data_IF_642501002868
#
_entry.id   IF_642501002868
#
_cell.length_a   1.000
_cell.length_b   1.000
_cell.length_c   1.000
_cell.angle_alpha   90.00
_cell.angle_beta   90.00
_cell.angle_gamma   90.00
#
_symmetry.space_group_name_H-M   'P 1'
#
loop_
_entity.id
_entity.type
_entity.pdbx_description
1 polymer ?
#
# COMPACT_ATOMS: atom_id res chain seq x y z
N UNK A 1 6.36 18.11 -9.71
CA UNK A 1 5.57 17.57 -8.96
C UNK A 1 5.48 16.00 -9.44
N UNK A 2 5.41 15.19 -8.02
CA UNK A 2 5.60 14.25 -7.76
C UNK A 2 4.24 13.06 -8.80
N UNK A 3 4.30 12.37 -9.40
CA UNK A 3 3.65 11.60 -10.79
C UNK A 3 3.48 9.88 -10.47
N UNK A 4 2.37 9.62 -10.38
CA UNK A 4 1.25 8.42 -10.35
C UNK A 4 2.16 7.87 -11.43
N UNK A 5 2.12 6.73 -11.23
CA UNK A 5 2.58 5.49 -12.52
C UNK A 5 1.61 4.68 -13.00
N UNK A 6 0.84 4.86 -13.73
CA UNK A 6 0.01 3.26 -13.65
C UNK A 6 0.42 2.13 -15.49
N UNK A 7 1.06 1.24 -14.70
CA UNK A 7 1.55 0.13 -15.84
C UNK A 7 0.99 -0.31 -16.46
N UNK A 8 1.26 0.30 -18.28
CA UNK A 8 0.54 -0.54 -19.27
C UNK A 8 0.96 -1.96 -19.01
N UNK A 9 -0.50 -2.94 -19.41
CA UNK A 9 -0.04 -4.15 -20.16
C UNK A 9 -0.14 -4.27 -21.70
N UNK A 10 1.18 -4.01 -22.24
CA UNK A 10 1.86 -4.47 -23.75
C UNK A 10 1.97 -5.77 -23.78
N UNK A 11 1.73 -6.79 -22.75
CA UNK A 11 1.37 -8.42 -23.34
C UNK A 11 0.16 -9.09 -23.38
N UNK A 12 -0.29 -7.87 -23.10
CA UNK A 12 -2.09 -8.39 -23.06
C UNK A 12 -2.41 -9.40 -21.89
N UNK A 13 -1.70 -9.60 -20.93
CA UNK A 13 -1.49 -10.53 -19.90
C UNK A 13 -3.22 -10.76 -19.22
N UNK A 14 -3.98 -11.40 -18.74
CA UNK A 14 -4.88 -11.93 -18.09
C UNK A 14 -5.00 -12.06 -16.87
N UNK A 15 -4.81 -11.32 -15.72
CA UNK A 15 -4.97 -11.14 -14.26
C UNK A 15 -6.37 -10.49 -13.87
N UNK A 16 -6.99 -11.75 -13.39
CA UNK A 16 -8.20 -11.89 -12.11
C UNK A 16 -8.28 -10.57 -11.23
N UNK A 17 -9.02 -10.56 -10.17
CA UNK A 17 -8.83 -9.80 -9.51
C UNK A 17 -8.21 -10.46 -7.92
N UNK A 18 -8.74 -11.92 -8.06
CA UNK A 18 -8.09 -12.52 -6.85
C UNK A 18 -6.94 -12.45 -6.56
N UNK A 19 -6.48 -11.39 -5.59
CA UNK A 19 -5.13 -11.58 -5.13
C UNK A 19 -5.40 -12.32 -3.65
N UNK A 20 -4.66 -13.23 -3.32
CA UNK A 20 -4.49 -14.37 -2.52
C UNK A 20 -4.05 -13.89 -1.44
N UNK A 21 -3.36 -12.55 -1.16
CA UNK A 21 -3.02 -11.98 0.03
C UNK A 21 -4.54 -10.94 0.73
N UNK A 22 -5.22 -10.22 -0.60
CA UNK A 22 -6.35 -9.10 -0.31
C UNK A 22 -7.58 -10.62 0.50
N UNK A 23 -7.51 -11.61 0.11
CA UNK A 23 -8.72 -12.60 0.29
C UNK A 23 -8.55 -12.97 1.61
N UNK A 24 -7.66 -13.28 2.59
CA UNK A 24 -6.98 -14.08 3.42
C UNK A 24 -7.53 -12.72 4.85
N UNK A 25 -7.38 -11.21 4.21
CA UNK A 25 -7.60 -10.33 5.08
C UNK A 25 -9.15 -9.77 5.18
N UNK A 26 -9.92 -10.33 4.13
CA UNK A 26 -11.33 -9.98 4.37
C UNK A 26 -12.59 -9.93 5.35
N UNK A 27 -12.14 -11.02 6.25
CA UNK A 27 -12.82 -11.33 7.34
C UNK A 27 -12.41 -9.98 8.77
N UNK A 28 -11.38 -9.80 8.87
CA UNK A 28 -10.71 -9.18 9.79
C UNK A 28 -9.70 -7.97 9.76
N UNK A 29 -10.59 -6.96 8.40
CA UNK A 29 -9.61 -6.10 7.93
C UNK A 29 -8.52 -5.02 8.98
N UNK A 30 -9.24 -4.47 9.63
CA UNK A 30 -9.10 -3.71 10.42
C UNK A 30 -8.19 -4.05 11.56
N UNK A 31 -8.52 -4.97 12.26
CA UNK A 31 -7.67 -5.91 13.32
C UNK A 31 -6.47 -6.50 12.84
N UNK A 32 -6.12 -6.74 11.10
CA UNK A 32 -5.06 -7.11 10.50
C UNK A 32 -4.42 -5.95 10.43
N UNK A 33 -4.73 -5.15 9.94
CA UNK A 33 -3.79 -3.71 9.81
C UNK A 33 -3.25 -3.04 11.34
N UNK A 34 -3.79 -3.44 12.18
CA UNK A 34 -3.88 -2.79 13.76
C UNK A 34 -3.21 -3.96 14.08
N UNK A 35 -2.56 -5.26 13.56
CA UNK A 35 -1.91 -6.06 14.10
C UNK A 35 -0.30 -6.05 13.03
N UNK A 36 -0.65 -5.84 11.80
CA UNK A 36 0.57 -6.08 11.03
C UNK A 36 1.14 -4.77 10.89
N UNK A 37 0.94 -3.17 10.74
CA UNK A 37 1.22 -2.17 11.30
C UNK A 37 1.99 -2.09 13.05
N UNK A 38 1.38 -2.72 14.30
CA UNK A 38 1.70 -3.23 15.51
C UNK A 38 2.83 -4.45 15.64
N UNK A 39 2.89 -5.00 14.44
CA UNK A 39 4.44 -5.72 14.71
C UNK A 39 5.66 -5.48 13.81
N UNK A 40 5.64 -4.49 12.74
CA UNK A 40 6.39 -4.22 11.98
C UNK A 40 7.21 -2.95 12.48
N UNK A 41 6.29 -2.33 13.74
CA UNK A 41 6.40 -0.82 14.14
C UNK A 41 7.57 -1.67 15.29
N UNK A 42 6.85 -2.42 16.03
CA UNK A 42 7.87 -3.14 17.63
C UNK A 42 9.44 -3.42 16.70
N UNK A 43 9.06 -4.29 15.93
CA UNK A 43 9.98 -5.01 15.14
C UNK A 43 11.17 -4.24 15.05
N UNK A 44 10.88 -3.24 14.25
CA UNK A 44 11.75 -1.50 13.69
C UNK A 44 12.25 -1.06 14.76
N UNK A 45 11.88 -1.00 15.64
CA UNK A 45 11.87 0.05 17.50
C UNK A 45 13.93 0.30 16.83
N UNK A 46 13.43 1.45 17.93
CA UNK A 46 15.06 2.42 17.50
C UNK A 46 15.26 2.72 19.43
N UNK A 47 13.68 3.32 19.52
CA UNK A 47 14.08 3.72 21.10
C UNK A 47 12.31 3.17 21.52
N UNK A 48 11.57 3.43 23.14
CA UNK A 48 11.25 2.95 23.64
C UNK A 48 10.56 4.56 24.24
N UNK A 49 9.03 4.52 24.62
CA UNK A 49 8.20 3.77 23.95
C UNK A 49 8.16 4.06 22.29
N UNK A 50 7.63 2.77 21.26
CA UNK A 50 7.14 3.05 20.04
C UNK A 50 6.11 3.66 19.49
N UNK A 51 5.65 4.47 19.14
CA UNK A 51 4.40 5.29 19.10
C UNK A 51 4.16 4.81 17.45
N UNK A 52 2.69 4.43 17.20
CA UNK A 52 2.12 4.28 15.90
C UNK A 52 0.78 5.53 16.38
N UNK A 53 0.87 6.42 15.41
CA UNK A 53 -0.43 7.50 15.05
C UNK A 53 -1.28 6.73 13.97
N UNK A 54 -2.89 7.10 14.35
CA UNK A 54 -3.81 7.02 12.84
C UNK A 54 -4.22 8.43 12.86
N UNK A 55 -4.33 8.84 11.77
CA UNK A 55 -4.49 9.93 11.38
C UNK A 55 -5.95 10.14 10.21
N UNK A 56 -7.17 10.29 10.30
CA UNK A 56 -7.73 10.60 9.34
C UNK A 56 -7.90 11.60 8.95
N UNK A 57 -7.67 12.23 7.66
CA UNK A 57 -8.18 13.22 6.65
C UNK A 57 -9.04 13.17 5.84
N UNK A 58 -9.53 14.68 5.42
CA UNK A 58 -10.62 14.55 3.99
C UNK A 58 -10.02 16.17 3.71
N UNK A 59 -9.96 15.42 2.44
CA UNK A 59 -9.22 16.26 1.33
C UNK A 59 -10.04 16.34 0.11
N UNK A 60 -9.84 17.33 -0.23
CA UNK A 60 -10.77 18.20 -1.85
C UNK A 60 -9.52 16.67 -2.71
N UNK A 61 -10.96 15.84 -3.97
CA UNK A 61 -10.01 15.38 -4.88
C UNK A 61 -9.39 15.73 -5.38
N UNK A 62 -8.91 17.23 -5.97
CA UNK A 62 -8.42 17.53 -6.60
C UNK A 62 -6.99 17.88 -6.22
N UNK A 63 -6.82 18.21 -4.96
CA UNK A 63 -5.42 17.34 -4.06
C UNK A 63 -4.73 16.34 -4.56
N UNK A 64 -5.40 15.11 -5.03
CA UNK A 64 -4.48 13.59 -5.38
C UNK A 64 -3.64 13.95 -6.44
N UNK A 65 -2.68 13.68 -6.47
CA UNK A 65 -1.87 13.81 -7.53
C UNK A 65 -2.49 12.85 -8.64
N UNK A 66 -2.53 13.63 -9.86
CA UNK A 66 -3.20 12.74 -11.42
C UNK A 66 -4.21 11.93 -11.05
N UNK A 67 -5.28 12.77 -11.00
CA UNK A 67 -6.31 12.35 -10.40
C UNK A 67 -7.14 11.86 -11.68
N UNK A 68 -7.27 12.45 -12.66
CA UNK A 68 -7.30 12.35 -14.07
C UNK A 68 -6.95 11.33 -15.00
N UNK A 69 -5.51 10.91 -14.42
CA UNK A 69 -5.10 9.97 -15.23
C UNK A 69 -5.65 9.01 -14.18
N UNK A 70 -5.65 9.27 -12.92
CA UNK A 70 -6.15 7.95 -12.11
C UNK A 70 -7.66 7.25 -12.53
N UNK A 71 -8.83 8.42 -12.74
CA UNK A 71 -10.24 8.15 -13.49
C UNK A 71 -9.86 7.44 -14.62
N UNK A 72 -9.28 7.71 -15.49
CA UNK A 72 -9.31 7.21 -16.86
C UNK A 72 -8.60 5.78 -16.59
N UNK A 73 -7.67 5.09 -15.84
CA UNK A 73 -7.57 4.02 -15.45
C UNK A 73 -8.11 3.19 -14.65
N UNK A 74 -8.93 3.32 -13.94
CA UNK A 74 -10.26 2.91 -13.32
C UNK A 74 -11.41 2.61 -14.41
N UNK A 75 -11.93 3.40 -15.19
CA UNK A 75 -12.73 3.73 -16.60
C UNK A 75 -12.22 2.49 -17.48
N UNK A 76 -10.81 2.64 -17.93
CA UNK A 76 -10.27 1.36 -18.87
C UNK A 76 -10.18 -0.06 -18.13
N UNK A 77 -10.11 0.01 -16.65
CA UNK A 77 -9.98 -1.47 -16.10
C UNK A 77 -11.70 -1.64 -15.43
N UNK A 78 -12.46 -0.70 -15.75
CA UNK A 78 -14.07 -1.15 -15.67
C UNK A 78 -14.44 -1.44 -16.46
N UNK A 79 -14.23 -0.95 -17.75
CA UNK A 79 -14.78 -1.19 -19.30
C UNK A 79 -14.14 -2.84 -19.62
N UNK A 80 -12.79 -2.93 -19.30
CA UNK A 80 -12.73 -4.36 -19.39
C UNK A 80 -13.27 -5.96 -18.77
N UNK A 81 -13.47 -5.27 -17.28
CA UNK A 81 -14.13 -6.13 -16.49
C UNK A 81 -15.39 -6.40 -16.81
N UNK A 82 -16.19 -5.33 -17.35
CA UNK A 82 -17.92 -5.65 -17.98
C UNK A 82 -17.83 -6.42 -19.30
N UNK A 83 -16.47 -6.34 -19.94
CA UNK A 83 -16.59 -7.20 -21.27
C UNK A 83 -16.03 -8.69 -21.25
N UNK A 84 -15.72 -9.27 -19.68
CA UNK A 84 -15.85 -10.36 -19.17
C UNK A 84 -16.37 -10.54 -18.25
N UNK A 85 -17.70 -10.02 -18.38
CA UNK A 85 -18.75 -10.28 -17.40
C UNK A 85 -18.26 -10.79 -15.70
N UNK A 86 -17.28 -9.80 -15.38
CA UNK A 86 -16.77 -9.81 -14.24
C UNK A 86 -17.11 -9.09 -12.76
N UNK A 87 -18.75 -10.13 -12.10
CA UNK A 87 -18.91 -9.47 -11.31
C UNK A 87 -18.49 -8.48 -10.45
N UNK A 88 -17.45 -9.49 -9.94
CA UNK A 88 -16.36 -9.13 -8.84
C UNK A 88 -15.88 -7.48 -9.36
N UNK A 89 -15.53 -7.71 -10.07
CA UNK A 89 -14.73 -6.34 -11.00
C UNK A 89 -15.38 -5.37 -11.09
N UNK A 90 -16.99 -5.59 -11.92
CA UNK A 90 -18.08 -4.54 -11.85
C UNK A 90 -17.93 -3.48 -10.70
N UNK A 91 -18.18 -5.05 -9.50
CA UNK A 91 -18.75 -4.34 -8.19
C UNK A 91 -17.46 -3.29 -7.72
N UNK A 92 -16.32 -3.89 -7.87
CA UNK A 92 -15.00 -2.99 -7.25
C UNK A 92 -14.45 -1.40 -8.25
N UNK A 93 -14.74 -1.94 -9.36
CA UNK A 93 -14.20 -0.39 -10.35
C UNK A 93 -15.18 0.32 -10.61
N UNK A 94 -16.57 0.19 -10.47
CA UNK A 94 -17.31 0.80 -10.11
C UNK A 94 -17.54 1.84 -9.00
N UNK A 95 -17.60 1.29 -7.66
CA UNK A 95 -16.99 1.86 -6.52
C UNK A 95 -15.86 2.70 -6.49
N UNK A 96 -14.75 2.20 -6.93
CA UNK A 96 -13.73 3.39 -6.92
C UNK A 96 -14.07 4.35 -8.15
N UNK A 97 -14.43 4.24 -9.50
CA UNK A 97 -14.98 5.25 -10.10
C UNK A 97 -15.60 6.55 -9.16
N UNK A 98 -17.07 5.42 -8.35
CA UNK A 98 -17.65 6.62 -7.43
C UNK A 98 -16.68 7.45 -6.65
N UNK A 99 -15.80 6.56 -5.84
CA UNK A 99 -15.05 7.45 -4.71
C UNK A 99 -14.34 8.65 -5.50
N UNK A 100 -13.50 8.57 -6.44
CA UNK A 100 -12.70 9.26 -7.25
C UNK A 100 -13.19 10.61 -8.07
N UNK A 101 -14.60 10.25 -8.36
CA UNK A 101 -15.80 11.10 -8.53
C UNK A 101 -16.55 11.97 -7.77
N UNK A 102 -15.97 11.64 -6.36
CA UNK A 102 -16.65 12.70 -5.34
C UNK A 102 -15.66 13.55 -5.31
N UNK A 103 -16.14 15.03 -4.59
CA UNK A 103 -15.46 16.04 -4.63
C UNK A 103 -14.62 16.31 -3.68
N UNK A 104 -14.78 15.01 -2.73
CA UNK A 104 -13.44 14.62 -1.31
C UNK A 104 -12.94 13.60 -1.02
N UNK A 105 -11.75 13.15 -0.67
CA UNK A 105 -11.55 12.05 -0.51
C UNK A 105 -11.09 11.73 0.77
N UNK A 106 -11.04 10.69 1.26
CA UNK A 106 -10.80 10.01 2.90
C UNK A 106 -9.64 9.75 2.59
N UNK A 107 -8.70 10.27 3.53
CA UNK A 107 -7.20 9.24 3.56
C UNK A 107 -6.94 9.12 5.33
N UNK A 108 -6.69 7.44 5.24
CA UNK A 108 -6.16 7.20 6.64
C UNK A 108 -4.75 7.14 6.54
N UNK A 109 -3.71 7.87 7.20
CA UNK A 109 -2.28 8.16 7.17
C UNK A 109 -2.29 7.50 8.90
N UNK A 110 -1.19 6.15 8.65
CA UNK A 110 -0.45 5.52 9.70
C UNK A 110 0.73 5.46 9.83
N UNK A 111 1.20 6.39 11.04
CA UNK A 111 2.62 6.64 11.15
C UNK A 111 3.38 6.40 12.46
N UNK A 112 4.46 5.70 12.11
CA UNK A 112 5.30 4.99 12.89
C UNK A 112 6.32 5.94 13.72
N UNK A 113 6.64 5.57 15.20
CA UNK A 113 7.94 6.80 15.06
C UNK A 113 8.42 5.91 16.55
N UNK A 114 10.11 6.34 16.68
CA UNK A 114 10.93 6.01 17.53
C UNK A 114 11.42 4.51 16.54
N UNK A 115 11.04 4.00 15.43
CA UNK A 115 11.40 3.25 14.44
C UNK A 115 12.69 3.58 14.08
N UNK A 116 13.40 2.79 13.08
CA UNK A 116 14.56 3.10 12.43
C UNK A 116 14.20 3.22 10.94
N UNK A 117 12.52 3.12 11.01
CA UNK A 117 12.58 3.40 9.64
C UNK A 117 12.05 2.40 8.81
N UNK A 118 12.00 2.03 7.48
CA UNK A 118 12.08 1.49 6.75
C UNK A 118 13.29 1.58 5.72
N UNK A 119 14.26 0.34 5.75
CA UNK A 119 15.61 0.75 5.11
C UNK A 119 15.76 1.03 3.58
N UNK A 120 16.11 1.62 2.58
CA UNK A 120 16.39 1.73 1.50
C UNK A 120 17.73 1.59 1.03
N UNK A 121 18.20 1.69 -0.36
CA UNK A 121 16.96 2.58 -1.27
C UNK A 121 15.93 1.32 -1.71
N UNK A 122 15.39 1.81 -2.86
CA UNK A 122 14.52 1.04 -3.62
C UNK A 122 15.43 -0.04 -3.99
N UNK A 123 15.98 -0.73 -3.80
CA UNK A 123 16.40 -1.54 -4.67
C UNK A 123 16.40 -3.24 -4.04
N UNK A 124 16.35 -4.42 -4.55
CA UNK A 124 16.26 -5.57 -4.32
C UNK A 124 17.23 -6.27 -3.52
N UNK A 125 16.73 -6.60 -2.55
CA UNK A 125 17.43 -7.29 -1.36
C UNK A 125 17.48 -5.73 -0.23
N UNK A 126 16.66 -4.79 -0.66
CA UNK A 126 16.35 -3.94 0.63
C UNK A 126 15.22 -3.79 1.16
N UNK A 127 14.89 -3.42 2.40
CA UNK A 127 13.32 -3.68 2.88
C UNK A 127 12.88 -2.97 2.74
N UNK A 128 12.96 -1.59 1.96
CA UNK A 128 12.21 -1.13 1.41
C UNK A 128 11.51 -1.47 0.21
N UNK A 129 12.25 -2.20 -0.71
CA UNK A 129 12.17 -2.66 -2.27
C UNK A 129 11.26 -4.11 -1.78
N UNK A 130 11.86 -4.82 -0.48
CA UNK A 130 10.86 -6.38 -0.36
C UNK A 130 9.45 -5.74 0.20
N UNK A 131 9.17 -4.90 0.98
CA UNK A 131 7.96 -4.60 1.31
C UNK A 131 7.27 -4.08 -0.08
N UNK A 132 7.33 -2.97 -1.27
CA UNK A 132 6.86 -2.51 -2.23
C UNK A 132 6.94 -3.67 -3.45
N UNK A 133 7.70 -4.34 -3.56
CA UNK A 133 8.28 -5.11 -5.04
C UNK A 133 8.53 -6.40 -4.78
N UNK A 134 8.43 -6.88 -3.45
CA UNK A 134 9.37 -8.79 -3.32
C UNK A 134 7.74 -9.69 -3.41
N UNK A 135 7.67 -10.10 -4.30
CA UNK A 135 6.75 -11.22 -4.33
C UNK A 135 7.86 -12.58 -4.09
N UNK A 136 6.78 -13.20 -2.87
CA UNK A 136 7.44 -14.54 -1.81
C UNK A 136 8.87 -14.39 -1.42
N UNK A 137 9.58 -13.24 -1.20
CA UNK A 137 10.59 -12.72 -0.40
C UNK A 137 10.29 -11.76 0.94
N UNK A 138 10.41 -12.14 1.88
CA UNK A 138 10.51 -11.96 3.19
C UNK A 138 12.41 -11.56 3.53
N UNK A 139 13.10 -10.39 3.49
CA UNK A 139 14.13 -10.48 3.78
C UNK A 139 13.99 -10.15 5.76
N UNK A 140 14.13 -10.77 6.52
CA UNK A 140 14.39 -10.90 7.86
C UNK A 140 15.75 -10.30 8.44
N UNK A 141 15.67 -9.36 9.03
CA UNK A 141 16.87 -8.70 9.93
C UNK A 141 17.21 -8.89 10.75
N UNK A 142 16.44 -9.94 11.93
CA UNK A 142 16.81 -11.31 12.83
C UNK A 142 15.99 -12.23 12.47
N UNK A 143 16.47 -13.83 13.55
CA UNK A 143 15.40 -14.98 13.45
C UNK A 143 14.19 -14.61 14.75
N UNK A 144 14.04 -13.17 14.86
CA UNK A 144 12.73 -13.05 15.51
C UNK A 144 11.65 -12.43 15.20
N UNK A 145 11.67 -11.91 13.98
CA UNK A 145 11.20 -11.30 13.07
C UNK A 145 9.95 -12.52 12.91
N UNK A 146 8.35 -11.86 13.49
CA UNK A 146 7.18 -12.44 13.61
C UNK A 146 6.39 -12.65 12.71
N UNK A 147 6.88 -11.94 11.52
CA UNK A 147 6.01 -12.08 9.83
C UNK A 147 6.78 -13.22 8.75
N UNK A 148 6.25 -14.31 8.61
CA UNK A 148 6.96 -15.30 8.40
C UNK A 148 6.49 -15.56 6.36
N UNK A 149 5.27 -14.57 6.08
CA UNK A 149 5.03 -15.15 4.38
C UNK A 149 5.22 -13.80 3.62
N UNK A 150 5.43 -12.86 4.21
CA UNK A 150 5.17 -11.44 3.31
C UNK A 150 4.07 -11.20 3.02
N UNK A 151 2.98 -11.82 3.33
CA UNK A 151 1.43 -11.66 2.90
C UNK A 151 1.08 -10.47 4.29
N UNK A 152 1.44 -10.29 5.69
CA UNK A 152 0.92 -8.68 5.82
C UNK A 152 0.66 -7.81 5.47
N UNK A 153 1.96 -7.49 3.86
CA UNK A 153 1.85 -5.85 3.30
C UNK A 153 0.53 -5.61 3.01
N UNK A 154 -0.38 -6.71 2.42
CA UNK A 154 -1.24 -6.59 2.13
C UNK A 154 -2.76 -5.96 2.53
N UNK A 155 -2.58 -6.54 4.04
CA UNK A 155 -3.72 -5.69 4.78
C UNK A 155 -4.07 -4.12 4.74
N UNK A 156 -2.94 -3.20 4.76
CA UNK A 156 -3.70 -2.04 4.41
C UNK A 156 -4.48 -2.37 3.26
N UNK A 157 -4.12 -2.46 2.24
CA UNK A 157 -4.71 -2.32 1.06
C UNK A 157 -6.29 -2.92 1.17
N UNK A 158 -6.59 -4.01 1.93
CA UNK A 158 -7.20 -4.27 2.43
C UNK A 158 -8.96 -3.50 2.75
N UNK A 159 -8.38 -1.83 3.45
CA UNK A 159 -9.48 -1.23 4.49
C UNK A 159 -8.95 0.41 3.27
N UNK A 160 -8.57 0.15 2.04
CA UNK A 160 -8.69 1.20 1.19
C UNK A 160 -9.71 1.29 0.26
N UNK A 161 -10.95 2.01 -0.07
CA UNK A 161 -11.47 1.78 -1.02
C UNK A 161 -11.21 1.84 -2.18
N UNK A 162 -9.97 2.42 -2.75
CA UNK A 162 -9.37 2.18 -3.82
C UNK A 162 -8.27 1.15 -4.04
N UNK A 163 -8.23 0.39 -3.17
CA UNK A 163 -6.94 -0.59 -2.96
C UNK A 163 -5.58 0.18 -2.96
N UNK A 164 -5.46 0.78 -2.65
CA UNK A 164 -4.22 2.50 -2.97
C UNK A 164 -3.75 2.25 -1.64
N UNK A 165 -2.41 2.34 -1.36
CA UNK A 165 -1.27 2.89 -0.37
C UNK A 165 0.04 3.43 -0.72
N UNK A 166 0.20 4.55 -0.29
CA UNK A 166 1.34 5.48 -0.38
C UNK A 166 2.07 4.67 0.95
N UNK A 167 3.52 4.49 0.62
CA UNK A 167 4.74 4.20 1.49
C UNK A 167 5.22 5.43 1.30
N UNK A 168 6.10 6.48 2.62
CA UNK A 168 7.00 6.81 2.69
C UNK A 168 7.67 6.52 4.25
N UNK A 169 9.08 6.84 3.96
CA UNK A 169 9.94 7.11 5.16
C UNK A 169 11.00 7.39 5.19
N UNK A 170 11.35 7.87 6.39
CA UNK A 170 12.74 8.83 7.15
C UNK A 170 13.52 7.63 7.44
N UNK A 171 14.79 6.95 6.99
CA UNK A 171 15.60 6.27 7.70
C UNK A 171 17.10 6.38 7.42
N UNK A 172 17.97 6.31 8.46
CA UNK A 172 19.33 6.67 8.26
C UNK A 172 20.18 5.38 7.91
N UNK A 173 21.22 6.14 6.84
CA UNK A 173 22.01 4.94 6.01
C UNK A 173 23.08 4.86 7.08
N UNK A 174 24.32 3.80 6.50
CA UNK A 174 25.36 3.48 7.03
C UNK A 174 26.07 4.76 7.55
N UNK A 175 26.43 6.01 7.00
CA UNK A 175 27.08 7.16 7.36
C UNK A 175 26.35 8.07 8.29
N UNK A 176 25.19 7.51 8.69
CA UNK A 176 24.53 8.12 9.65
C UNK A 176 23.43 9.31 9.31
N UNK A 177 23.31 9.52 7.82
CA UNK A 177 22.42 10.43 7.30
C UNK A 177 21.00 10.08 7.05
N UNK A 178 20.46 10.72 7.65
CA UNK A 178 19.07 10.84 7.42
C UNK A 178 18.80 10.74 6.12
N UNK A 179 17.86 10.01 5.29
CA UNK A 179 17.43 9.78 3.84
C UNK A 179 15.70 9.72 3.92
N UNK A 180 15.62 10.20 2.65
CA UNK A 180 13.76 9.81 2.45
C UNK A 180 13.36 9.14 1.49
N UNK A 181 12.65 8.48 1.50
CA UNK A 181 11.87 7.89 0.21
C UNK A 181 10.16 7.91 0.37
N UNK A 182 9.66 7.65 -0.80
CA UNK A 182 8.59 7.91 -0.45
C UNK A 182 7.93 6.95 -2.51
N UNK A 183 6.47 6.05 -2.79
CA UNK A 183 6.34 5.69 -3.71
C UNK A 183 4.76 5.32 -3.25
#
# INVERSE_FOLDING_TARGET
MSKLEFVPNPAEESEGMNHSGIAIFKGSAYAATARECGQNSADAHQSIPVEIKFDHTDIPSSELPDLDQYKKAVSLCLENVRKLDDDKGITFFSRAQKVLEQGRIHILTISDFNTSGLRGPSKEGTPFHSLLKGSGSSVKDSDVAGGSFGIGKFAPFCISELQTVFYSTIYQDADGKNNFLAQ
#
